data_IF_634270526872
#
_entry.id   IF_634270526872
#
_cell.length_a   1.000
_cell.length_b   1.000
_cell.length_c   1.000
_cell.angle_alpha   90.00
_cell.angle_beta   90.00
_cell.angle_gamma   90.00
#
_symmetry.space_group_name_H-M   'P 1'
#
loop_
_entity.id
_entity.type
_entity.pdbx_description
1 polymer ?
#
# COMPACT_ATOMS: atom_id res chain seq x y z
N UNK A 1 1.95 -7.57 11.76
CA UNK A 1 2.77 -7.04 11.19
C UNK A 1 2.69 -6.05 10.10
N UNK A 2 2.52 -4.79 9.84
CA UNK A 2 2.01 -4.19 8.52
C UNK A 2 2.92 -3.68 7.22
N UNK A 3 2.52 -4.53 6.28
CA UNK A 3 3.63 -4.19 5.36
C UNK A 3 2.61 -3.18 4.43
N UNK A 4 3.55 -1.97 3.95
CA UNK A 4 3.53 -1.24 3.39
C UNK A 4 3.07 -1.40 1.88
N UNK A 5 2.99 -1.23 0.86
CA UNK A 5 2.37 -1.26 -0.74
C UNK A 5 2.44 0.36 -1.10
N UNK A 6 3.36 0.75 -1.81
CA UNK A 6 3.51 2.39 -2.64
C UNK A 6 2.69 1.82 -3.43
N UNK A 7 1.88 3.00 -4.09
CA UNK A 7 1.66 2.95 -5.09
C UNK A 7 2.39 4.24 -6.32
N UNK A 8 3.07 3.40 -7.72
CA UNK A 8 3.39 4.22 -8.62
C UNK A 8 2.92 4.78 -8.85
N UNK A 9 2.80 5.86 -9.55
CA UNK A 9 1.96 6.84 -10.58
C UNK A 9 2.38 6.56 -11.74
N UNK A 10 2.16 5.64 -11.95
CA UNK A 10 2.26 4.69 -13.85
C UNK A 10 1.19 5.17 -14.27
N UNK A 11 1.65 6.09 -15.60
CA UNK A 11 0.56 6.97 -16.48
C UNK A 11 0.17 7.78 -16.35
N UNK A 12 0.64 8.55 -14.80
CA UNK A 12 0.56 9.84 -14.12
C UNK A 12 -0.66 9.81 -13.63
N UNK A 13 -1.78 9.00 -13.54
CA UNK A 13 -2.65 9.14 -12.31
C UNK A 13 -2.21 8.14 -11.30
N UNK A 14 -2.85 7.82 -9.64
CA UNK A 14 -3.16 7.06 -8.72
C UNK A 14 -4.68 6.27 -8.98
N UNK A 15 -4.69 5.12 -9.06
CA UNK A 15 -5.55 4.11 -8.49
C UNK A 15 -6.15 4.34 -7.01
N UNK A 16 -7.74 4.71 -6.74
CA UNK A 16 -8.18 5.08 -5.62
C UNK A 16 -9.65 4.49 -5.97
N UNK A 17 -9.97 3.51 -5.07
CA UNK A 17 -11.16 3.59 -4.55
C UNK A 17 -11.45 3.01 -3.14
N UNK A 18 -12.53 2.72 -2.53
CA UNK A 18 -12.64 2.28 -1.04
C UNK A 18 -11.28 1.19 -0.92
N UNK A 19 -10.86 0.63 -1.45
CA UNK A 19 -9.76 -0.39 -0.86
C UNK A 19 -8.26 -0.23 -1.31
N UNK A 20 -8.04 0.67 -2.13
CA UNK A 20 -7.06 0.96 -2.47
C UNK A 20 -6.48 3.00 -2.74
N UNK A 21 -5.75 3.21 -2.27
CA UNK A 21 -4.98 4.90 -2.53
C UNK A 21 -3.32 4.72 -3.31
N UNK A 22 -3.17 5.79 -2.67
CA UNK A 22 -1.70 6.02 -2.94
C UNK A 22 -1.16 5.19 -1.64
N UNK A 23 -1.16 5.09 -0.66
CA UNK A 23 -0.64 4.02 0.50
C UNK A 23 -1.60 2.80 0.89
N UNK A 24 -1.16 1.50 0.81
CA UNK A 24 -2.57 0.98 0.77
C UNK A 24 -1.51 -0.09 2.19
N UNK A 25 -2.04 -0.56 3.27
CA UNK A 25 -1.22 -0.91 4.61
C UNK A 25 -1.44 -2.12 4.82
N UNK A 26 -0.99 -3.39 4.72
CA UNK A 26 -2.04 -4.78 5.28
C UNK A 26 -1.17 -5.53 6.32
N UNK A 27 -2.24 -5.57 7.13
CA UNK A 27 -1.89 -6.34 8.08
C UNK A 27 -1.72 -7.59 8.14
N UNK A 28 -0.61 -8.56 8.44
CA UNK A 28 -0.32 -9.59 8.04
C UNK A 28 0.45 -10.14 9.07
N UNK A 29 0.66 -11.83 8.83
CA UNK A 29 1.49 -12.69 9.32
C UNK A 29 3.49 -12.57 9.01
N UNK A 30 3.17 -12.79 7.91
CA UNK A 30 4.55 -12.40 7.06
C UNK A 30 4.51 -11.87 5.49
N UNK A 31 5.38 -11.55 5.15
CA UNK A 31 5.12 -10.47 3.66
C UNK A 31 4.61 -11.59 2.88
N UNK A 32 4.47 -12.63 2.38
CA UNK A 32 3.55 -13.62 1.47
C UNK A 32 2.17 -13.55 2.02
N UNK A 33 1.86 -13.41 3.15
CA UNK A 33 0.89 -13.47 3.54
C UNK A 33 -0.07 -12.03 3.37
N UNK A 34 1.04 -10.91 3.30
CA UNK A 34 1.02 -9.27 3.13
C UNK A 34 0.71 -9.26 1.20
N UNK A 35 1.09 -9.75 0.76
CA UNK A 35 0.90 -10.38 -0.88
C UNK A 35 -0.19 -10.77 -1.05
N UNK A 36 -0.22 -12.16 -0.81
CA UNK A 36 -1.65 -12.72 -1.05
C UNK A 36 -3.11 -12.21 -0.84
N UNK A 37 -2.96 -11.21 0.74
CA UNK A 37 -4.01 -10.20 0.77
C UNK A 37 -4.41 -9.17 0.05
N UNK A 38 -2.92 -8.72 -0.24
CA UNK A 38 -2.92 -7.35 -1.20
C UNK A 38 -3.63 -8.29 -2.30
N UNK A 39 -3.52 -8.76 -3.13
CA UNK A 39 -4.04 -9.61 -4.52
C UNK A 39 -5.39 -9.29 -4.04
N UNK A 40 -6.24 -9.95 -3.22
CA UNK A 40 -7.59 -9.80 -2.83
C UNK A 40 -8.27 -9.08 -2.62
N UNK A 41 -7.52 -7.59 -2.91
CA UNK A 41 -8.27 -6.12 -2.20
C UNK A 41 -7.74 -5.71 -4.14
N UNK A 42 -7.05 -6.25 -4.74
CA UNK A 42 -7.24 -5.48 -6.24
C UNK A 42 -5.53 -5.16 -6.33
N UNK A 43 -4.74 -5.31 -5.80
CA UNK A 43 -3.12 -4.99 -6.30
C UNK A 43 -2.54 -6.55 -7.25
N UNK A 44 -1.49 -6.17 -7.74
CA UNK A 44 -1.56 -6.79 -8.91
C UNK A 44 0.27 -6.89 -8.96
N UNK A 45 0.76 -7.62 -9.07
CA UNK A 45 2.36 -7.23 -9.32
C UNK A 45 3.19 -7.81 -10.46
N UNK A 46 2.15 -8.17 -11.35
CA UNK A 46 2.70 -8.74 -12.92
C UNK A 46 2.74 -7.65 -13.81
N UNK A 47 2.75 -6.47 -13.12
CA UNK A 47 2.79 -5.10 -14.60
C UNK A 47 1.62 -4.98 -15.48
N UNK A 48 0.80 -5.70 -15.56
CA UNK A 48 -0.14 -5.81 -16.38
C UNK A 48 -1.36 -4.74 -16.52
N UNK A 49 -1.01 -3.91 -17.23
CA UNK A 49 -1.87 -2.80 -17.85
C UNK A 49 -1.52 -1.37 -17.42
N UNK A 50 0.38 -1.47 -16.92
CA UNK A 50 1.26 0.06 -16.30
C UNK A 50 1.39 0.40 -17.16
N UNK A 51 2.09 1.53 -17.39
CA UNK A 51 3.09 2.46 -18.69
C UNK A 51 4.24 1.68 -18.81
N UNK A 52 4.72 0.79 -19.58
CA UNK A 52 6.42 0.38 -19.64
C UNK A 52 7.22 1.35 -19.49
N UNK A 53 7.01 2.42 -19.77
CA UNK A 53 7.67 3.37 -19.61
C UNK A 53 8.02 3.98 -17.84
N UNK A 54 6.87 3.79 -17.12
CA UNK A 54 6.82 4.70 -15.86
C UNK A 54 7.18 3.60 -15.10
N UNK A 55 7.12 2.16 -15.15
CA UNK A 55 7.46 1.22 -14.33
C UNK A 55 6.22 0.73 -13.75
N UNK A 56 5.89 -0.48 -13.28
CA UNK A 56 4.95 -1.14 -12.62
C UNK A 56 4.12 -0.41 -11.37
N UNK A 57 2.78 -0.18 -11.35
CA UNK A 57 1.89 0.38 -10.17
C UNK A 57 2.10 0.42 -8.50
N UNK A 58 2.19 -1.47 -8.82
CA UNK A 58 3.01 -2.03 -7.60
C UNK A 58 3.81 -2.88 -7.63
N UNK A 59 4.01 -3.06 -6.36
CA UNK A 59 5.81 -4.19 -6.19
C UNK A 59 5.15 -4.97 -5.35
N UNK A 60 5.52 -6.34 -5.08
CA UNK A 60 5.33 -6.98 -4.07
C UNK A 60 6.25 -6.57 -3.17
N UNK A 61 5.88 -7.51 -1.81
CA UNK A 61 7.05 -7.61 -0.92
C UNK A 61 7.99 -8.97 -0.74
N UNK A 62 9.45 -8.44 -0.65
CA UNK A 62 9.97 -9.43 -0.43
C UNK A 62 10.23 -10.58 0.48
N UNK A 63 10.54 -11.70 0.09
CA UNK A 63 9.85 -13.07 1.33
C UNK A 63 10.41 -12.87 2.49
N UNK A 64 11.50 -11.82 2.71
CA UNK A 64 12.47 -11.54 3.64
C UNK A 64 11.88 -10.25 4.57
N UNK A 65 10.77 -9.57 4.27
CA UNK A 65 10.50 -8.46 4.69
C UNK A 65 9.85 -8.64 6.18
N UNK A 66 10.27 -8.58 7.35
CA UNK A 66 9.87 -8.44 7.88
C UNK A 66 8.45 -7.57 8.81
N UNK A 67 8.07 -6.59 7.95
CA UNK A 67 6.76 -5.42 8.18
C UNK A 67 7.19 -4.63 9.38
N UNK A 68 6.61 -4.31 10.37
CA UNK A 68 6.55 -3.30 11.19
C UNK A 68 5.49 -3.36 12.17
N UNK A 69 5.71 -3.02 13.59
CA UNK A 69 4.79 -2.91 14.43
C UNK A 69 3.03 -2.45 14.56
N UNK A 70 3.59 -1.23 13.84
CA UNK A 70 2.78 -0.02 13.49
C UNK A 70 2.39 0.31 11.88
N UNK A 71 1.92 0.66 11.82
CA UNK A 71 1.21 1.56 10.39
C UNK A 71 2.05 2.61 9.98
N UNK A 72 3.37 2.15 8.66
CA UNK A 72 4.28 3.18 9.09
C UNK A 72 4.52 3.30 7.52
N UNK A 73 5.07 4.42 7.13
CA UNK A 73 5.53 5.01 5.40
C UNK A 73 6.41 5.32 5.31
N UNK A 74 7.73 5.01 4.71
CA UNK A 74 9.08 5.00 5.11
C UNK A 74 9.47 5.97 6.69
N UNK A 75 9.07 4.59 7.71
CA UNK A 75 9.85 4.88 9.05
C UNK A 75 8.95 5.85 10.00
N UNK A 76 8.16 6.57 9.53
CA UNK A 76 7.29 7.51 9.94
C UNK A 76 5.42 6.70 10.38
N UNK A 77 4.86 7.44 11.55
CA UNK A 77 3.76 6.67 11.74
C UNK A 77 2.54 7.38 10.86
N UNK A 78 1.67 6.79 10.30
CA UNK A 78 0.27 7.58 8.97
C UNK A 78 -0.07 8.43 9.75
N UNK A 79 -0.47 8.39 11.18
CA UNK A 79 -0.74 9.39 11.63
C UNK A 79 -0.07 10.83 12.26
N UNK A 80 0.81 10.39 11.62
CA UNK A 80 1.65 11.91 11.82
C UNK A 80 2.30 12.37 10.46
N UNK A 81 2.56 11.92 9.59
CA UNK A 81 2.25 12.48 8.16
C UNK A 81 1.56 13.90 7.60
N UNK A 82 2.27 14.25 6.99
CA UNK A 82 1.84 15.41 6.07
C UNK A 82 1.37 15.34 5.02
N UNK A 83 0.22 15.64 4.42
CA UNK A 83 -0.27 15.80 2.93
C UNK A 83 0.80 16.25 2.00
N UNK A 84 1.22 15.60 1.37
CA UNK A 84 2.31 15.78 -0.07
C UNK A 84 1.54 16.84 -1.47
N UNK A 85 2.26 17.70 -2.22
CA UNK A 85 0.99 17.84 -3.52
C UNK A 85 0.16 16.72 -4.10
N UNK A 86 0.85 15.62 -4.16
CA UNK A 86 0.28 14.16 -5.33
C UNK A 86 0.07 12.60 -3.87
N UNK A 87 0.06 12.72 -2.58
CA UNK A 87 -0.39 12.05 -1.80
C UNK A 87 -0.75 12.65 -0.38
N UNK A 88 -1.97 12.25 0.02
CA UNK A 88 -2.61 12.63 0.66
C UNK A 88 -3.38 11.93 1.92
N UNK A 89 -3.23 10.63 1.88
CA UNK A 89 -3.93 9.35 2.59
C UNK A 89 -3.24 7.86 2.21
N UNK A 90 -3.99 7.16 2.96
CA UNK A 90 -3.57 5.46 2.89
C UNK A 90 -4.67 4.78 3.62
N UNK A 91 -4.58 4.04 2.95
CA UNK A 91 -5.86 2.62 3.61
C UNK A 91 -4.99 1.41 4.27
N UNK A 92 -5.65 1.28 5.69
CA UNK A 92 -5.25 0.22 6.58
C UNK A 92 -6.19 -1.09 6.47
N UNK A 93 -6.01 -1.60 5.47
CA UNK A 93 -6.70 -3.61 5.66
C UNK A 93 -5.73 -4.07 7.25
N UNK A 94 -7.06 -4.28 8.35
CA UNK A 94 -5.93 -5.32 9.07
C UNK A 94 -6.77 -6.98 9.24
N UNK A 95 -6.05 -8.04 9.93
CA UNK A 95 -6.51 -8.76 10.13
C UNK A 95 -7.46 -9.40 10.36
N UNK A 96 -8.42 -8.60 11.25
CA UNK A 96 -9.79 -8.12 11.70
C UNK A 96 -10.97 -8.22 10.59
N UNK A 97 -10.23 -8.00 9.75
CA UNK A 97 -11.45 -7.45 8.23
C UNK A 97 -11.21 -6.26 8.31
N UNK A 98 -11.10 -5.22 9.59
CA UNK A 98 -11.61 -3.99 9.54
C UNK A 98 -10.59 -2.97 9.02
N UNK A 99 -11.30 -2.00 8.24
CA UNK A 99 -10.30 -1.07 7.28
C UNK A 99 -10.53 0.31 7.45
N UNK A 100 -9.29 1.14 7.48
CA UNK A 100 -9.45 2.29 8.05
C UNK A 100 -8.51 3.28 7.08
N UNK A 101 -9.30 4.53 6.24
CA UNK A 101 -8.83 5.41 5.96
C UNK A 101 -8.01 6.64 6.47
N UNK A 102 -7.03 6.33 6.12
CA UNK A 102 -6.19 7.47 7.38
C UNK A 102 -5.68 8.97 6.08
N UNK A 103 -6.67 9.86 6.60
CA UNK A 103 -5.94 11.25 6.06
C UNK A 103 -4.97 11.67 6.48
N UNK A 104 -3.94 12.59 6.11
CA UNK A 104 -2.54 13.11 6.50
C UNK A 104 -2.85 14.62 6.87
N UNK A 105 -2.27 15.45 7.53
CA UNK A 105 -2.14 16.40 8.27
C UNK A 105 -1.85 17.36 7.38
#
# INVERSE_FOLDING_TARGET
MYYTFIQNNSGGYFDSNSDVCEYVIIEANNAKHANDRATEIGLYFDGAGDCPCCGNRWDEQWDDAEGTETPLIYRESVYELFKGIFRAKCIIHRLDGSKEAVEFK
#
